data_IF_748324660411
#
_entry.id   IF_748324660411
#
_cell.length_a   1.000
_cell.length_b   1.000
_cell.length_c   1.000
_cell.angle_alpha   90.00
_cell.angle_beta   90.00
_cell.angle_gamma   90.00
#
_symmetry.space_group_name_H-M   'P 1'
#
loop_
_entity.id
_entity.type
_entity.pdbx_description
1 polymer ?
2 non-polymer ?
3 non-polymer ?
4 non-polymer ?
5 water ?
#
# COMPACT_ATOMS: atom_id res chain seq x y z
N UNK A 6 -6.86 -28.14 -14.89
CA UNK A 6 -7.34 -27.46 -13.65
C UNK A 6 -7.72 -26.02 -13.93
N UNK A 7 -9.03 -25.70 -13.89
CA UNK A 7 -9.48 -24.32 -13.93
C UNK A 7 -8.97 -23.52 -12.72
N UNK A 8 -9.01 -22.21 -12.83
CA UNK A 8 -8.25 -21.36 -11.91
C UNK A 8 -8.93 -20.01 -11.83
N UNK A 9 -8.96 -19.42 -10.64
CA UNK A 9 -9.40 -18.04 -10.54
C UNK A 9 -8.38 -17.06 -11.11
N UNK A 10 -7.16 -17.52 -11.34
CA UNK A 10 -6.02 -16.62 -11.53
C UNK A 10 -5.59 -16.69 -13.00
N UNK A 11 -5.01 -15.61 -13.54
CA UNK A 11 -4.19 -15.74 -14.75
C UNK A 11 -2.80 -15.14 -14.58
N UNK A 12 -1.76 -15.89 -14.95
CA UNK A 12 -0.36 -15.49 -14.79
C UNK A 12 0.23 -14.84 -16.05
N UNK A 13 0.87 -13.68 -15.91
CA UNK A 13 1.55 -13.02 -17.01
C UNK A 13 3.06 -12.94 -16.76
N UNK A 14 3.85 -12.95 -17.84
CA UNK A 14 5.18 -12.37 -17.80
C UNK A 14 5.13 -10.92 -18.26
N UNK A 15 6.25 -10.22 -18.16
CA UNK A 15 6.26 -8.80 -18.47
C UNK A 15 5.93 -8.52 -19.94
N UNK A 16 6.34 -9.45 -20.79
CA UNK A 16 6.03 -9.44 -22.22
C UNK A 16 4.52 -9.40 -22.42
N UNK A 17 3.82 -10.36 -21.82
CA UNK A 17 2.39 -10.49 -22.02
C UNK A 17 1.67 -9.29 -21.41
N UNK A 18 2.11 -8.88 -20.23
CA UNK A 18 1.40 -7.83 -19.50
C UNK A 18 1.52 -6.48 -20.20
N UNK A 19 2.69 -6.18 -20.76
CA UNK A 19 2.95 -4.84 -21.28
C UNK A 19 2.19 -4.57 -22.58
N UNK A 20 1.94 -5.63 -23.35
CA UNK A 20 1.05 -5.54 -24.50
C UNK A 20 -0.31 -4.91 -24.15
N UNK A 21 -0.72 -5.04 -22.88
CA UNK A 21 -2.05 -4.60 -22.47
C UNK A 21 -2.11 -3.12 -22.15
N UNK A 22 -1.00 -2.42 -22.41
CA UNK A 22 -0.98 -0.98 -22.25
C UNK A 22 -1.96 -0.33 -23.23
N UNK A 23 -2.08 -0.91 -24.42
CA UNK A 23 -2.71 -0.22 -25.55
C UNK A 23 -2.16 1.20 -25.62
N UNK A 24 -3.05 2.18 -25.62
CA UNK A 24 -2.59 3.53 -25.90
C UNK A 24 -2.52 4.46 -24.69
N UNK A 25 -2.48 3.88 -23.50
CA UNK A 25 -2.46 4.68 -22.27
C UNK A 25 -1.25 5.62 -22.34
N UNK A 26 -1.49 6.94 -22.21
CA UNK A 26 -0.37 7.86 -22.29
C UNK A 26 0.49 7.79 -21.02
N UNK A 27 1.80 7.95 -21.16
CA UNK A 27 2.68 8.18 -20.02
C UNK A 27 2.72 9.65 -19.60
N UNK A 28 2.28 9.94 -18.37
CA UNK A 28 2.14 11.31 -17.91
C UNK A 28 3.07 11.63 -16.76
N UNK A 29 4.17 10.91 -16.64
CA UNK A 29 5.06 11.05 -15.51
C UNK A 29 6.49 11.29 -16.00
N UNK A 30 7.14 12.35 -15.53
CA UNK A 30 8.55 12.55 -15.87
C UNK A 30 9.47 11.74 -14.96
N UNK A 31 10.69 11.56 -15.43
CA UNK A 31 11.75 10.92 -14.67
C UNK A 31 11.99 11.63 -13.33
N UNK A 32 11.96 12.96 -13.36
CA UNK A 32 12.10 13.69 -12.11
C UNK A 32 10.93 13.44 -11.17
N UNK A 33 9.70 13.49 -11.70
CA UNK A 33 8.51 13.19 -10.90
C UNK A 33 8.61 11.81 -10.26
N UNK A 34 9.01 10.82 -11.03
CA UNK A 34 9.28 9.48 -10.53
C UNK A 34 10.19 9.42 -9.30
N UNK A 35 11.26 10.22 -9.34
CA UNK A 35 12.24 10.33 -8.26
C UNK A 35 11.54 10.74 -6.97
N UNK A 36 10.75 11.80 -7.03
CA UNK A 36 9.95 12.26 -5.89
C UNK A 36 9.11 11.17 -5.25
N UNK A 37 8.85 10.10 -6.00
CA UNK A 37 7.98 9.05 -5.52
C UNK A 37 8.75 7.81 -5.06
N UNK A 38 9.98 7.66 -5.54
CA UNK A 38 10.78 6.44 -5.42
C UNK A 38 11.40 6.37 -4.03
N UNK A 39 11.29 5.22 -3.38
CA UNK A 39 11.91 5.01 -2.07
C UNK A 39 13.36 4.54 -2.09
N UNK A 40 14.09 4.90 -1.04
CA UNK A 40 15.48 4.45 -0.88
C UNK A 40 15.62 2.98 -1.22
N UNK A 41 16.46 2.67 -2.20
CA UNK A 41 16.75 1.30 -2.56
C UNK A 41 15.87 0.75 -3.67
N UNK A 42 14.79 1.45 -4.00
CA UNK A 42 13.91 1.05 -5.10
C UNK A 42 14.49 1.33 -6.49
N UNK A 43 14.27 0.41 -7.42
CA UNK A 43 14.83 0.47 -8.76
C UNK A 43 13.86 0.86 -9.87
N UNK A 44 12.62 1.17 -9.49
CA UNK A 44 11.61 1.46 -10.49
C UNK A 44 12.11 2.56 -11.45
N UNK A 45 11.95 2.35 -12.76
CA UNK A 45 12.26 3.39 -13.73
C UNK A 45 11.06 3.62 -14.65
N UNK A 46 11.16 4.60 -15.54
CA UNK A 46 10.04 4.94 -16.39
C UNK A 46 9.62 3.77 -17.27
N UNK A 47 10.55 2.88 -17.56
CA UNK A 47 10.22 1.69 -18.33
C UNK A 47 9.32 0.69 -17.57
N UNK A 48 9.60 0.45 -16.29
CA UNK A 48 8.68 -0.35 -15.46
C UNK A 48 7.34 0.36 -15.39
N UNK A 49 7.37 1.68 -15.20
CA UNK A 49 6.12 2.41 -15.21
C UNK A 49 5.30 2.12 -16.48
N UNK A 50 5.94 2.18 -17.64
CA UNK A 50 5.22 2.01 -18.91
C UNK A 50 4.81 0.56 -19.12
N UNK A 51 5.66 -0.38 -18.76
CA UNK A 51 5.40 -1.78 -19.09
C UNK A 51 4.55 -2.48 -18.03
N UNK A 52 4.45 -1.89 -16.84
CA UNK A 52 3.80 -2.53 -15.70
C UNK A 52 2.67 -1.71 -15.09
N UNK A 53 2.94 -0.45 -14.81
CA UNK A 53 1.95 0.39 -14.16
C UNK A 53 0.91 0.94 -15.11
N UNK A 54 1.20 0.95 -16.41
CA UNK A 54 0.24 1.56 -17.33
C UNK A 54 -0.91 0.64 -17.76
N UNK A 55 -0.63 -0.64 -18.00
CA UNK A 55 -1.69 -1.64 -18.10
C UNK A 55 -2.53 -1.71 -16.81
N UNK A 56 -1.88 -1.90 -15.67
CA UNK A 56 -2.53 -1.68 -14.37
C UNK A 56 -3.50 -0.50 -14.38
N UNK A 57 -3.03 0.70 -14.76
CA UNK A 57 -3.92 1.84 -14.67
C UNK A 57 -5.09 1.74 -15.63
N UNK A 58 -4.92 0.96 -16.70
CA UNK A 58 -5.98 0.75 -17.70
C UNK A 58 -7.01 -0.21 -17.11
N UNK A 59 -6.55 -1.36 -16.62
CA UNK A 59 -7.41 -2.24 -15.83
C UNK A 59 -8.27 -1.46 -14.83
N UNK A 60 -7.62 -0.66 -13.99
CA UNK A 60 -8.35 0.03 -12.94
C UNK A 60 -9.45 0.93 -13.47
N UNK A 61 -9.19 1.63 -14.58
CA UNK A 61 -10.11 2.67 -15.01
C UNK A 61 -11.28 2.03 -15.73
N UNK A 62 -11.02 0.87 -16.33
CA UNK A 62 -12.09 0.04 -16.86
C UNK A 62 -13.02 -0.44 -15.72
N UNK A 63 -12.42 -0.80 -14.59
CA UNK A 63 -13.17 -1.33 -13.46
C UNK A 63 -13.86 -0.29 -12.58
N UNK A 64 -13.40 0.96 -12.63
CA UNK A 64 -14.05 2.02 -11.87
C UNK A 64 -15.46 2.29 -12.37
N UNK A 65 -15.62 2.26 -13.69
CA UNK A 65 -16.90 2.57 -14.32
C UNK A 65 -17.83 1.37 -14.12
N UNK A 66 -17.35 0.18 -14.45
CA UNK A 66 -17.98 -1.09 -14.11
C UNK A 66 -18.38 -1.26 -12.66
N UNK A 67 -17.54 -0.81 -11.73
CA UNK A 67 -17.87 -1.03 -10.32
C UNK A 67 -18.94 -0.04 -9.91
N UNK A 68 -19.03 1.09 -10.61
CA UNK A 68 -20.12 2.03 -10.37
C UNK A 68 -21.52 1.53 -10.77
N UNK A 69 -21.63 0.84 -11.89
CA UNK A 69 -22.85 0.09 -12.21
C UNK A 69 -23.37 -0.72 -11.02
N UNK A 70 -22.47 -1.43 -10.35
CA UNK A 70 -22.85 -2.26 -9.20
C UNK A 70 -23.56 -1.49 -8.09
N UNK A 71 -22.99 -0.35 -7.69
CA UNK A 71 -23.62 0.41 -6.62
C UNK A 71 -24.88 1.08 -7.13
N UNK A 72 -24.94 1.33 -8.44
CA UNK A 72 -26.12 1.95 -9.04
C UNK A 72 -27.32 1.00 -9.06
N UNK A 73 -27.06 -0.29 -9.29
CA UNK A 73 -28.10 -1.31 -9.26
C UNK A 73 -28.75 -1.38 -7.88
N UNK A 74 -27.93 -1.30 -6.84
CA UNK A 74 -28.41 -1.33 -5.46
C UNK A 74 -29.17 -0.05 -5.08
N UNK A 75 -28.75 1.08 -5.63
CA UNK A 75 -29.51 2.31 -5.53
C UNK A 75 -30.86 2.15 -6.23
N UNK A 76 -30.85 1.60 -7.44
CA UNK A 76 -32.08 1.47 -8.20
C UNK A 76 -33.06 0.59 -7.41
N UNK A 77 -32.61 -0.62 -7.08
CA UNK A 77 -33.41 -1.49 -6.22
C UNK A 77 -34.04 -0.76 -5.04
N UNK A 78 -33.26 0.03 -4.32
CA UNK A 78 -33.73 0.65 -3.09
C UNK A 78 -34.67 1.83 -3.37
N UNK A 79 -34.91 2.09 -4.65
CA UNK A 79 -35.60 3.29 -5.10
C UNK A 79 -34.94 4.54 -4.56
N UNK A 80 -33.61 4.55 -4.60
CA UNK A 80 -32.82 5.72 -4.18
C UNK A 80 -32.70 6.70 -5.34
N UNK A 81 -32.65 8.01 -5.04
CA UNK A 81 -32.37 9.04 -6.03
C UNK A 81 -31.16 8.71 -6.92
N UNK A 82 -31.00 9.43 -8.02
CA UNK A 82 -29.79 9.38 -8.84
C UNK A 82 -28.56 9.91 -8.07
N UNK A 83 -27.44 9.21 -8.17
CA UNK A 83 -26.20 9.65 -7.52
C UNK A 83 -25.62 10.88 -8.23
N UNK A 84 -25.37 11.95 -7.48
CA UNK A 84 -24.68 13.13 -7.99
C UNK A 84 -23.42 12.68 -8.72
N UNK A 85 -23.25 13.10 -9.98
CA UNK A 85 -22.08 12.66 -10.76
C UNK A 85 -20.81 13.39 -10.35
N UNK A 86 -20.95 14.41 -9.50
CA UNK A 86 -19.81 15.09 -8.89
C UNK A 86 -19.42 14.44 -7.56
N UNK A 87 -20.16 13.39 -7.18
CA UNK A 87 -19.87 12.54 -6.02
C UNK A 87 -20.35 11.11 -6.27
N UNK A 88 -19.57 10.34 -7.05
CA UNK A 88 -19.83 8.91 -7.11
C UNK A 88 -19.42 8.18 -5.82
N UNK A 89 -19.61 6.88 -5.78
CA UNK A 89 -19.09 6.07 -4.68
C UNK A 89 -17.59 5.84 -4.88
N UNK A 90 -16.77 6.30 -3.92
CA UNK A 90 -15.31 6.22 -3.98
C UNK A 90 -14.82 4.79 -4.22
N UNK A 91 -13.99 4.63 -5.25
CA UNK A 91 -13.32 3.37 -5.55
C UNK A 91 -12.13 3.17 -4.60
N UNK A 92 -12.13 2.06 -3.86
CA UNK A 92 -11.15 1.85 -2.80
C UNK A 92 -10.14 0.80 -3.23
N UNK A 93 -8.86 1.14 -3.16
CA UNK A 93 -7.81 0.25 -3.63
C UNK A 93 -6.87 -0.09 -2.48
N UNK A 94 -6.69 -1.38 -2.21
CA UNK A 94 -5.77 -1.78 -1.15
C UNK A 94 -4.41 -2.16 -1.73
N UNK A 95 -3.33 -1.78 -1.04
CA UNK A 95 -1.98 -2.22 -1.45
C UNK A 95 -1.28 -2.85 -0.24
N UNK A 96 -0.81 -4.10 -0.39
CA UNK A 96 -0.24 -4.85 0.73
C UNK A 96 1.12 -5.41 0.39
N UNK A 97 1.89 -5.77 1.41
CA UNK A 97 3.03 -6.66 1.27
C UNK A 97 3.96 -6.40 2.45
N UNK A 98 5.07 -7.13 2.48
CA UNK A 98 6.08 -6.97 3.49
C UNK A 98 6.61 -5.55 3.59
N UNK A 99 7.05 -5.23 4.80
CA UNK A 99 8.04 -4.18 4.99
C UNK A 99 9.14 -4.40 3.97
N UNK A 100 9.62 -3.31 3.35
CA UNK A 100 10.83 -3.30 2.52
C UNK A 100 10.66 -3.88 1.13
N UNK A 101 9.43 -4.22 0.74
CA UNK A 101 9.24 -4.89 -0.55
C UNK A 101 9.00 -3.87 -1.64
N UNK A 102 8.84 -2.61 -1.30
CA UNK A 102 8.54 -1.59 -2.32
C UNK A 102 7.08 -1.13 -2.41
N UNK A 103 6.21 -1.63 -1.54
CA UNK A 103 4.78 -1.40 -1.73
C UNK A 103 4.38 0.07 -1.57
N UNK A 104 5.08 0.82 -0.73
CA UNK A 104 4.73 2.22 -0.62
C UNK A 104 5.05 3.01 -1.89
N UNK A 105 6.11 2.61 -2.59
CA UNK A 105 6.44 3.27 -3.84
C UNK A 105 5.38 2.89 -4.87
N UNK A 106 5.11 1.59 -4.98
CA UNK A 106 4.03 1.11 -5.83
C UNK A 106 2.80 1.96 -5.59
N UNK A 107 2.43 2.20 -4.33
CA UNK A 107 1.19 2.96 -4.11
C UNK A 107 1.31 4.42 -4.50
N UNK A 108 2.47 5.02 -4.20
CA UNK A 108 2.65 6.44 -4.56
C UNK A 108 2.64 6.61 -6.08
N UNK A 109 3.20 5.63 -6.78
CA UNK A 109 3.25 5.70 -8.23
C UNK A 109 1.83 5.57 -8.76
N UNK A 110 1.13 4.51 -8.33
CA UNK A 110 -0.28 4.35 -8.66
C UNK A 110 -1.06 5.64 -8.45
N UNK A 111 -0.92 6.27 -7.30
CA UNK A 111 -1.65 7.52 -7.09
C UNK A 111 -1.31 8.55 -8.16
N UNK A 112 -0.05 8.56 -8.62
CA UNK A 112 0.41 9.64 -9.48
C UNK A 112 -0.25 9.40 -10.82
N UNK A 113 -0.19 8.14 -11.25
CA UNK A 113 -0.79 7.76 -12.53
C UNK A 113 -2.29 8.02 -12.59
N UNK A 114 -3.03 7.58 -11.58
CA UNK A 114 -4.47 7.83 -11.58
C UNK A 114 -4.86 9.30 -11.49
N UNK A 115 -4.08 10.12 -10.79
CA UNK A 115 -4.46 11.52 -10.63
C UNK A 115 -4.36 12.22 -11.99
N UNK A 116 -3.58 11.64 -12.90
CA UNK A 116 -3.32 12.26 -14.18
C UNK A 116 -4.19 11.71 -15.30
N UNK A 117 -5.15 10.86 -14.93
CA UNK A 117 -6.20 10.44 -15.83
C UNK A 117 -7.04 11.65 -16.25
N UNK A 118 -7.71 11.54 -17.40
CA UNK A 118 -8.24 12.70 -18.13
C UNK A 118 -8.99 13.70 -17.26
N UNK A 119 -10.03 13.24 -16.56
CA UNK A 119 -10.93 14.18 -15.90
C UNK A 119 -10.42 14.67 -14.54
N UNK A 120 -9.17 14.29 -14.24
CA UNK A 120 -8.46 14.69 -13.04
C UNK A 120 -9.17 14.33 -11.74
N UNK A 121 -9.31 13.01 -11.49
CA UNK A 121 -9.93 12.39 -10.33
C UNK A 121 -9.24 12.85 -9.07
N UNK A 122 -9.99 13.05 -7.97
CA UNK A 122 -9.33 13.27 -6.70
C UNK A 122 -8.87 11.93 -6.17
N UNK A 123 -7.56 11.75 -6.02
CA UNK A 123 -6.99 10.44 -5.68
C UNK A 123 -6.18 10.59 -4.41
N UNK A 124 -6.72 10.10 -3.30
CA UNK A 124 -6.03 10.24 -2.01
C UNK A 124 -5.30 8.97 -1.67
N UNK A 125 -4.23 9.09 -0.88
CA UNK A 125 -3.40 7.95 -0.51
C UNK A 125 -3.24 7.97 1.01
N UNK A 126 -3.55 6.85 1.66
CA UNK A 126 -3.47 6.78 3.13
C UNK A 126 -2.75 5.49 3.49
N UNK A 127 -1.74 5.61 4.34
CA UNK A 127 -1.05 4.42 4.83
C UNK A 127 -1.56 4.09 6.23
N UNK A 128 -1.46 2.82 6.61
CA UNK A 128 -2.04 2.39 7.85
C UNK A 128 -1.19 2.81 9.05
N UNK A 129 -0.03 3.38 8.77
CA UNK A 129 0.87 3.84 9.83
C UNK A 129 0.11 4.68 10.85
N UNK A 130 -0.72 5.60 10.36
CA UNK A 130 -1.41 6.56 11.23
C UNK A 130 -2.37 5.91 12.22
N UNK A 131 -2.71 4.64 11.92
CA UNK A 131 -3.63 3.86 12.73
C UNK A 131 -2.93 2.89 13.68
N UNK A 132 -1.61 2.94 13.72
CA UNK A 132 -0.89 2.31 14.82
C UNK A 132 -1.32 2.91 16.15
N UNK A 133 -1.46 2.07 17.17
CA UNK A 133 -1.53 2.58 18.53
C UNK A 133 -0.25 3.36 18.84
N UNK A 134 -0.40 4.46 19.60
CA UNK A 134 0.73 5.25 20.10
C UNK A 134 1.61 4.37 20.96
N UNK A 135 2.86 4.78 21.15
CA UNK A 135 3.80 3.92 21.88
C UNK A 135 3.29 3.67 23.30
N UNK A 136 2.72 4.70 23.92
CA UNK A 136 2.37 4.59 25.34
C UNK A 136 1.28 3.51 25.45
N UNK A 137 0.37 3.52 24.49
CA UNK A 137 -0.64 2.46 24.37
C UNK A 137 -0.09 1.10 23.95
N UNK A 138 0.87 1.06 23.02
CA UNK A 138 1.53 -0.21 22.73
C UNK A 138 2.23 -0.77 23.96
N UNK A 139 2.93 0.08 24.70
CA UNK A 139 3.62 -0.39 25.90
C UNK A 139 2.61 -0.97 26.89
N UNK A 140 1.46 -0.32 27.03
CA UNK A 140 0.45 -0.81 27.96
C UNK A 140 0.13 -2.25 27.55
N UNK A 141 0.15 -2.51 26.26
CA UNK A 141 -0.37 -3.78 25.75
C UNK A 141 0.76 -4.78 25.59
N UNK A 142 1.95 -4.39 26.00
CA UNK A 142 3.14 -5.20 25.75
C UNK A 142 3.42 -5.43 24.27
N UNK A 143 3.25 -4.41 23.45
CA UNK A 143 3.33 -4.58 22.00
C UNK A 143 4.42 -3.74 21.34
N UNK A 144 5.29 -3.13 22.15
CA UNK A 144 6.35 -2.28 21.64
C UNK A 144 7.31 -2.97 20.67
N UNK A 145 7.30 -4.30 20.65
CA UNK A 145 8.13 -5.10 19.74
C UNK A 145 7.28 -5.89 18.77
N UNK A 146 6.02 -5.46 18.61
CA UNK A 146 5.17 -6.06 17.59
C UNK A 146 4.50 -5.02 16.70
N UNK A 147 5.14 -3.88 16.53
CA UNK A 147 4.64 -2.88 15.62
C UNK A 147 4.58 -3.45 14.20
N UNK A 148 3.43 -3.36 13.55
CA UNK A 148 3.23 -4.00 12.26
C UNK A 148 2.34 -5.24 12.29
N UNK A 149 2.33 -5.92 13.43
CA UNK A 149 1.39 -7.03 13.58
C UNK A 149 -0.02 -6.45 13.68
N UNK A 150 -1.03 -7.24 13.28
CA UNK A 150 -2.41 -6.77 13.24
C UNK A 150 -2.79 -6.05 14.52
N UNK A 151 -2.38 -6.60 15.66
CA UNK A 151 -2.86 -6.15 16.95
C UNK A 151 -2.22 -4.83 17.37
N UNK A 152 -1.23 -4.35 16.61
CA UNK A 152 -0.57 -3.10 16.95
C UNK A 152 -1.32 -1.94 16.33
N UNK A 153 -2.35 -2.24 15.54
CA UNK A 153 -3.19 -1.23 14.90
C UNK A 153 -4.54 -1.06 15.59
N UNK A 154 -5.02 0.18 15.66
CA UNK A 154 -6.42 0.46 15.93
C UNK A 154 -7.34 0.13 14.77
N UNK A 155 -7.66 -1.15 14.63
CA UNK A 155 -8.35 -1.61 13.44
C UNK A 155 -9.78 -1.11 13.35
N UNK A 156 -10.41 -0.95 14.51
CA UNK A 156 -11.72 -0.30 14.57
C UNK A 156 -11.71 1.11 13.99
N UNK A 157 -10.73 1.92 14.38
CA UNK A 157 -10.63 3.28 13.86
C UNK A 157 -10.43 3.24 12.35
N UNK A 158 -9.54 2.36 11.92
CA UNK A 158 -9.23 2.15 10.52
C UNK A 158 -10.47 1.80 9.70
N UNK A 159 -11.25 0.85 10.20
CA UNK A 159 -12.47 0.42 9.51
C UNK A 159 -13.44 1.60 9.46
N UNK A 160 -13.60 2.30 10.59
CA UNK A 160 -14.46 3.47 10.64
C UNK A 160 -14.06 4.49 9.58
N UNK A 161 -12.77 4.73 9.44
CA UNK A 161 -12.25 5.74 8.53
C UNK A 161 -12.66 5.40 7.11
N UNK A 162 -12.41 4.16 6.72
CA UNK A 162 -12.66 3.75 5.33
C UNK A 162 -14.15 3.59 5.07
N UNK A 163 -14.89 3.18 6.10
CA UNK A 163 -16.34 3.09 5.99
C UNK A 163 -16.90 4.49 5.80
N UNK A 164 -16.40 5.43 6.60
CA UNK A 164 -16.81 6.81 6.40
C UNK A 164 -16.58 7.27 4.97
N UNK A 165 -15.36 7.12 4.46
CA UNK A 165 -15.06 7.62 3.13
C UNK A 165 -15.93 6.94 2.07
N UNK A 166 -15.97 5.61 2.08
CA UNK A 166 -16.67 4.91 1.00
C UNK A 166 -18.18 5.16 1.06
N UNK A 167 -18.70 5.41 2.26
CA UNK A 167 -20.15 5.60 2.43
C UNK A 167 -20.56 7.03 2.09
N UNK A 168 -19.59 7.85 1.67
CA UNK A 168 -19.90 9.13 1.03
C UNK A 168 -19.67 10.37 1.89
N UNK A 169 -18.99 10.22 3.02
CA UNK A 169 -18.84 11.36 3.93
C UNK A 169 -18.16 12.54 3.24
N UNK A 170 -18.45 13.75 3.69
CA UNK A 170 -17.81 14.94 3.13
C UNK A 170 -16.33 14.95 3.52
N UNK A 171 -16.05 14.59 4.77
CA UNK A 171 -14.66 14.48 5.18
C UNK A 171 -14.47 13.37 6.20
N UNK A 172 -13.28 12.79 6.21
CA UNK A 172 -12.90 11.82 7.23
C UNK A 172 -11.45 12.08 7.60
N UNK A 173 -11.12 11.87 8.88
CA UNK A 173 -9.79 12.16 9.39
C UNK A 173 -9.03 10.92 9.87
N UNK A 174 -7.74 10.87 9.55
CA UNK A 174 -6.85 9.82 10.06
C UNK A 174 -5.72 10.44 10.88
N UNK A 175 -5.26 9.74 11.93
CA UNK A 175 -4.11 10.28 12.65
C UNK A 175 -2.86 10.10 11.80
N UNK A 176 -1.71 10.58 12.27
CA UNK A 176 -0.52 10.69 11.43
C UNK A 176 0.64 10.17 12.26
N UNK A 177 1.42 9.28 11.67
CA UNK A 177 2.56 8.67 12.32
C UNK A 177 3.85 9.36 11.85
N UNK A 178 4.79 9.53 12.77
CA UNK A 178 6.11 10.08 12.46
C UNK A 178 7.16 8.98 12.48
N UNK A 179 7.69 8.62 11.32
CA UNK A 179 8.84 7.71 11.29
C UNK A 179 10.07 8.27 12.02
N UNK A 180 10.31 9.58 11.87
CA UNK A 180 11.39 10.25 12.57
C UNK A 180 11.30 9.97 14.06
N UNK A 181 10.12 10.25 14.63
CA UNK A 181 9.91 10.03 16.05
C UNK A 181 9.40 8.64 16.42
N UNK A 182 9.02 7.84 15.43
CA UNK A 182 8.64 6.48 15.77
C UNK A 182 7.40 6.49 16.68
N UNK A 183 6.50 7.43 16.43
CA UNK A 183 5.28 7.50 17.22
C UNK A 183 4.25 8.31 16.45
N UNK A 184 2.99 8.19 16.89
CA UNK A 184 1.90 9.00 16.41
C UNK A 184 2.15 10.44 16.83
N UNK A 185 1.82 11.40 15.96
CA UNK A 185 2.08 12.80 16.25
C UNK A 185 0.84 13.37 16.91
N UNK A 186 0.98 13.87 18.14
CA UNK A 186 -0.13 14.54 18.83
C UNK A 186 -0.78 15.61 17.97
N UNK A 187 -2.08 15.51 17.71
CA UNK A 187 -2.79 16.63 17.11
C UNK A 187 -2.83 16.60 15.60
N UNK A 188 -2.03 15.75 14.97
CA UNK A 188 -1.91 15.73 13.52
C UNK A 188 -3.06 14.94 12.89
N UNK A 189 -3.64 15.47 11.82
CA UNK A 189 -4.75 14.82 11.14
C UNK A 189 -4.41 14.76 9.65
N UNK A 190 -4.68 13.63 8.99
CA UNK A 190 -4.80 13.65 7.53
C UNK A 190 -6.27 13.64 7.15
N UNK A 191 -6.68 14.66 6.39
CA UNK A 191 -8.10 14.85 6.11
C UNK A 191 -8.42 14.45 4.68
N UNK A 192 -9.34 13.52 4.50
CA UNK A 192 -9.68 13.04 3.17
C UNK A 192 -11.12 13.46 2.84
N UNK A 193 -11.32 14.03 1.67
CA UNK A 193 -12.57 14.75 1.38
C UNK A 193 -13.23 14.19 0.14
N UNK A 194 -14.10 13.20 0.34
CA UNK A 194 -14.87 12.61 -0.76
C UNK A 194 -14.06 12.44 -2.03
N UNK A 195 -12.91 11.76 -1.93
CA UNK A 195 -12.18 11.54 -3.17
C UNK A 195 -12.90 10.57 -4.10
N UNK A 196 -12.51 10.58 -5.38
CA UNK A 196 -13.02 9.62 -6.33
C UNK A 196 -12.36 8.24 -6.14
N UNK A 197 -11.10 8.24 -5.75
CA UNK A 197 -10.36 7.01 -5.45
C UNK A 197 -9.57 7.18 -4.16
N UNK A 198 -9.57 6.14 -3.34
CA UNK A 198 -8.74 6.17 -2.14
C UNK A 198 -7.85 4.93 -2.19
N UNK A 199 -6.55 5.14 -2.07
CA UNK A 199 -5.62 4.02 -2.00
C UNK A 199 -5.25 3.83 -0.54
N UNK A 200 -5.39 2.60 -0.07
CA UNK A 200 -5.01 2.32 1.31
C UNK A 200 -3.90 1.29 1.30
N UNK A 201 -2.78 1.63 1.92
CA UNK A 201 -1.59 0.81 1.83
C UNK A 201 -1.10 0.43 3.24
N UNK A 202 -0.82 -0.84 3.45
CA UNK A 202 -0.20 -1.28 4.69
C UNK A 202 0.14 -2.77 4.61
N UNK A 203 0.65 -3.31 5.71
CA UNK A 203 1.05 -4.70 5.75
C UNK A 203 -0.12 -5.65 5.63
N UNK A 204 -1.11 -5.48 6.51
CA UNK A 204 -2.15 -6.51 6.66
C UNK A 204 -3.52 -6.10 6.16
N UNK A 205 -3.58 -4.98 5.43
CA UNK A 205 -4.85 -4.45 4.96
C UNK A 205 -5.71 -5.46 4.22
N UNK A 206 -5.10 -6.55 3.75
CA UNK A 206 -5.89 -7.56 3.06
C UNK A 206 -6.47 -8.63 4.00
N UNK A 207 -6.25 -8.45 5.29
CA UNK A 207 -6.71 -9.46 6.22
C UNK A 207 -8.23 -9.57 6.29
N UNK A 208 -8.66 -10.76 6.70
CA UNK A 208 -10.06 -11.06 6.86
C UNK A 208 -10.27 -11.57 8.29
N UNK A 209 -11.52 -11.69 8.71
CA UNK A 209 -11.78 -12.14 10.08
C UNK A 209 -13.23 -12.08 10.50
N UNK A 210 -13.47 -12.09 11.83
CA UNK A 210 -14.80 -12.38 12.35
C UNK A 210 -15.66 -11.14 12.29
N UNK A 211 -15.15 -10.08 11.69
CA UNK A 211 -15.93 -8.87 11.55
C UNK A 211 -15.67 -8.31 10.17
N UNK A 212 -16.52 -7.38 9.75
CA UNK A 212 -16.27 -6.67 8.51
C UNK A 212 -15.00 -5.83 8.66
N UNK A 213 -14.07 -5.97 7.71
CA UNK A 213 -12.76 -5.32 7.81
C UNK A 213 -12.48 -4.51 6.55
N UNK A 214 -11.45 -3.64 6.54
CA UNK A 214 -11.23 -2.82 5.34
C UNK A 214 -11.09 -3.65 4.08
N UNK A 215 -10.58 -4.86 4.15
CA UNK A 215 -10.46 -5.64 2.91
C UNK A 215 -11.81 -5.93 2.25
N UNK A 216 -12.86 -6.02 3.07
CA UNK A 216 -14.20 -6.26 2.55
C UNK A 216 -14.75 -5.05 1.81
N UNK A 217 -14.11 -3.89 2.02
CA UNK A 217 -14.47 -2.69 1.27
C UNK A 217 -13.65 -2.39 0.01
N UNK A 218 -12.60 -3.17 -0.25
CA UNK A 218 -11.74 -2.87 -1.40
C UNK A 218 -12.47 -3.27 -2.68
N UNK A 219 -12.44 -2.36 -3.65
CA UNK A 219 -12.86 -2.66 -5.02
C UNK A 219 -11.74 -3.28 -5.85
N UNK A 220 -10.50 -3.13 -5.41
CA UNK A 220 -9.33 -3.65 -6.12
C UNK A 220 -8.19 -3.71 -5.10
N UNK A 221 -7.32 -4.71 -5.20
CA UNK A 221 -6.18 -4.77 -4.32
C UNK A 221 -4.94 -5.25 -5.07
N UNK A 222 -3.78 -4.74 -4.65
CA UNK A 222 -2.49 -5.23 -5.14
C UNK A 222 -1.76 -5.82 -3.96
N UNK A 223 -0.98 -6.85 -4.24
CA UNK A 223 -0.01 -7.36 -3.27
C UNK A 223 1.37 -7.33 -3.95
N UNK A 224 2.34 -6.67 -3.33
CA UNK A 224 3.70 -6.64 -3.88
C UNK A 224 4.51 -7.75 -3.23
N UNK A 225 4.88 -8.70 -4.07
CA UNK A 225 5.50 -9.96 -3.66
C UNK A 225 6.99 -10.08 -4.08
N UNK A 226 7.76 -10.82 -3.30
CA UNK A 226 9.10 -11.20 -3.72
C UNK A 226 9.48 -12.36 -2.82
N UNK A 227 10.51 -13.11 -3.20
CA UNK A 227 11.04 -14.17 -2.35
C UNK A 227 11.43 -13.60 -0.99
N UNK A 228 11.14 -14.36 0.05
CA UNK A 228 11.43 -13.88 1.38
C UNK A 228 12.89 -13.51 1.59
N UNK A 229 13.79 -14.30 1.02
CA UNK A 229 15.24 -14.08 1.18
C UNK A 229 15.69 -12.77 0.52
N UNK A 230 15.15 -12.49 -0.66
CA UNK A 230 15.33 -11.17 -1.26
C UNK A 230 14.82 -10.03 -0.39
N UNK A 231 13.59 -10.14 0.11
CA UNK A 231 13.06 -9.04 0.93
C UNK A 231 13.98 -8.75 2.10
N UNK A 232 14.49 -9.81 2.73
CA UNK A 232 15.39 -9.60 3.85
C UNK A 232 16.62 -8.82 3.41
N UNK A 233 17.16 -9.17 2.24
CA UNK A 233 18.37 -8.53 1.74
C UNK A 233 18.03 -7.07 1.53
N UNK A 234 16.90 -6.81 0.88
CA UNK A 234 16.50 -5.43 0.69
C UNK A 234 16.33 -4.70 2.03
N UNK A 235 15.83 -5.43 3.02
CA UNK A 235 15.57 -4.77 4.31
C UNK A 235 16.90 -4.43 4.99
N UNK A 236 17.81 -5.41 5.02
CA UNK A 236 19.09 -5.16 5.68
C UNK A 236 19.87 -4.04 4.99
N UNK A 237 19.82 -4.05 3.66
CA UNK A 237 20.58 -3.11 2.88
C UNK A 237 20.01 -1.72 3.09
N UNK A 238 18.68 -1.60 3.14
CA UNK A 238 18.06 -0.29 3.43
C UNK A 238 18.48 0.20 4.81
N UNK A 239 18.52 -0.69 5.78
CA UNK A 239 18.88 -0.31 7.15
C UNK A 239 20.30 0.27 7.12
N UNK A 240 21.22 -0.38 6.39
CA UNK A 240 22.61 0.10 6.33
C UNK A 240 22.69 1.46 5.68
N UNK A 241 22.00 1.61 4.54
CA UNK A 241 21.88 2.91 3.88
C UNK A 241 21.32 4.02 4.76
N UNK A 242 20.39 3.67 5.66
CA UNK A 242 19.73 4.71 6.45
C UNK A 242 20.60 5.30 7.53
N UNK A 243 21.70 4.62 7.87
CA UNK A 243 22.68 5.26 8.77
C UNK A 243 23.12 6.64 8.30
N UNK A 244 23.10 6.89 7.00
CA UNK A 244 23.48 8.24 6.56
C UNK A 244 22.31 9.09 6.05
N UNK A 245 21.11 8.53 5.98
CA UNK A 245 19.94 9.35 5.71
C UNK A 245 19.16 9.59 7.00
N UNK A 246 18.16 8.76 7.27
CA UNK A 246 17.23 8.99 8.38
C UNK A 246 17.87 8.90 9.76
N UNK A 247 18.61 7.83 10.05
CA UNK A 247 19.22 7.73 11.37
C UNK A 247 20.23 8.82 11.66
N UNK A 248 20.72 9.50 10.63
CA UNK A 248 21.74 10.53 10.82
C UNK A 248 21.18 11.75 11.53
N UNK A 249 19.88 12.00 11.36
CA UNK A 249 19.24 13.11 12.04
C UNK A 249 19.35 12.89 13.56
N UNK A 250 19.90 13.86 14.28
CA UNK A 250 19.99 13.73 15.74
C UNK A 250 18.61 13.62 16.39
N UNK A 251 17.57 14.06 15.70
CA UNK A 251 16.20 14.01 16.21
C UNK A 251 15.63 12.60 16.09
N UNK A 252 16.25 11.79 15.24
CA UNK A 252 15.67 10.50 14.91
C UNK A 252 15.68 9.58 16.11
N UNK A 253 14.59 8.84 16.29
CA UNK A 253 14.48 7.94 17.44
C UNK A 253 15.60 6.90 17.38
N UNK A 254 16.10 6.63 16.17
CA UNK A 254 17.05 5.56 15.96
C UNK A 254 18.45 6.10 15.66
N UNK A 255 18.67 7.36 16.02
CA UNK A 255 19.98 7.98 15.80
C UNK A 255 21.16 7.12 16.26
N UNK A 256 21.01 6.36 17.33
CA UNK A 256 22.10 5.51 17.80
C UNK A 256 22.61 4.54 16.73
N UNK A 257 21.76 4.18 15.79
CA UNK A 257 22.17 3.27 14.74
C UNK A 257 23.14 3.89 13.72
N UNK A 258 23.20 5.22 13.66
CA UNK A 258 23.99 5.91 12.66
C UNK A 258 25.47 5.53 12.79
N UNK A 259 25.91 5.19 13.99
CA UNK A 259 27.34 4.97 14.27
C UNK A 259 27.68 3.48 14.34
N UNK A 260 26.74 2.62 13.95
CA UNK A 260 27.02 1.19 13.84
C UNK A 260 27.97 0.91 12.68
N UNK A 261 28.89 -0.02 12.89
CA UNK A 261 29.69 -0.55 11.80
C UNK A 261 28.82 -1.31 10.82
N UNK A 262 29.31 -1.51 9.60
CA UNK A 262 28.57 -2.33 8.64
C UNK A 262 28.12 -3.59 9.35
N UNK A 263 29.02 -4.20 10.12
CA UNK A 263 28.78 -5.53 10.63
C UNK A 263 27.82 -5.47 11.82
N UNK A 264 27.96 -4.47 12.67
CA UNK A 264 26.99 -4.27 13.74
C UNK A 264 25.59 -4.01 13.17
N UNK A 265 25.51 -3.29 12.05
CA UNK A 265 24.25 -2.86 11.46
C UNK A 265 23.53 -4.06 10.88
N UNK A 266 24.28 -4.89 10.16
CA UNK A 266 23.77 -6.13 9.57
C UNK A 266 23.21 -7.04 10.64
N UNK A 267 23.86 -7.06 11.80
CA UNK A 267 23.44 -7.90 12.92
C UNK A 267 22.17 -7.34 13.54
N UNK A 268 22.11 -6.04 13.81
CA UNK A 268 20.87 -5.43 14.28
C UNK A 268 19.71 -5.64 13.29
N UNK A 269 19.93 -5.40 12.00
CA UNK A 269 18.83 -5.47 11.05
C UNK A 269 18.29 -6.89 10.93
N UNK A 270 19.21 -7.86 10.85
CA UNK A 270 18.82 -9.27 10.81
C UNK A 270 17.99 -9.69 12.01
N UNK A 271 18.29 -9.10 13.17
CA UNK A 271 17.62 -9.47 14.40
C UNK A 271 16.20 -8.91 14.39
N UNK A 272 16.05 -7.66 13.94
CA UNK A 272 14.75 -7.05 13.72
C UNK A 272 13.94 -7.80 12.66
N UNK A 273 14.57 -8.19 11.55
CA UNK A 273 13.89 -9.01 10.55
C UNK A 273 13.40 -10.35 11.14
N UNK A 274 14.30 -11.01 11.87
CA UNK A 274 14.00 -12.34 12.42
C UNK A 274 12.87 -12.30 13.46
N UNK A 275 12.88 -11.29 14.32
CA UNK A 275 12.02 -11.32 15.49
C UNK A 275 10.70 -10.60 15.25
N UNK A 276 10.69 -9.68 14.30
CA UNK A 276 9.50 -8.90 14.00
C UNK A 276 8.97 -9.08 12.58
N UNK A 277 9.72 -8.64 11.57
CA UNK A 277 9.16 -8.51 10.23
C UNK A 277 8.95 -9.84 9.52
N UNK A 278 9.87 -10.75 9.74
CA UNK A 278 9.77 -12.03 9.04
C UNK A 278 8.56 -12.82 9.55
N UNK A 279 8.42 -12.97 10.88
CA UNK A 279 7.25 -13.64 11.47
C UNK A 279 5.95 -12.97 11.05
N UNK A 280 5.92 -11.64 11.04
CA UNK A 280 4.69 -10.97 10.65
C UNK A 280 4.37 -11.31 9.20
N UNK A 281 5.42 -11.37 8.37
CA UNK A 281 5.27 -11.71 6.96
C UNK A 281 4.72 -13.12 6.77
N UNK A 282 5.36 -14.09 7.41
CA UNK A 282 4.97 -15.48 7.24
C UNK A 282 3.60 -15.75 7.89
N UNK A 283 3.34 -15.12 9.03
CA UNK A 283 2.14 -15.47 9.77
C UNK A 283 0.91 -14.70 9.29
N UNK A 284 1.08 -13.44 8.93
CA UNK A 284 -0.09 -12.60 8.70
C UNK A 284 -0.21 -12.04 7.28
N UNK A 285 0.90 -11.62 6.69
CA UNK A 285 0.81 -10.91 5.42
C UNK A 285 0.70 -11.93 4.30
N UNK A 286 1.62 -12.89 4.26
CA UNK A 286 1.62 -13.84 3.15
C UNK A 286 0.29 -14.59 3.00
N UNK A 287 -0.35 -14.96 4.13
CA UNK A 287 -1.63 -15.64 3.98
C UNK A 287 -2.75 -14.82 3.34
N UNK A 288 -2.56 -13.52 3.18
CA UNK A 288 -3.53 -12.70 2.44
C UNK A 288 -3.29 -12.62 0.94
N UNK A 289 -2.16 -13.14 0.47
CA UNK A 289 -1.81 -12.99 -0.95
C UNK A 289 -2.84 -13.60 -1.88
N UNK A 290 -3.45 -14.74 -1.49
CA UNK A 290 -4.37 -15.36 -2.45
C UNK A 290 -5.54 -14.48 -2.88
N UNK A 291 -5.88 -13.46 -2.10
CA UNK A 291 -7.08 -12.68 -2.35
C UNK A 291 -6.88 -11.44 -3.20
N UNK A 292 -5.64 -10.97 -3.33
CA UNK A 292 -5.36 -9.74 -4.05
C UNK A 292 -5.85 -9.87 -5.48
N UNK A 293 -6.40 -8.80 -6.05
CA UNK A 293 -6.73 -8.79 -7.46
C UNK A 293 -5.48 -8.99 -8.34
N UNK A 294 -4.37 -8.33 -7.99
CA UNK A 294 -3.13 -8.41 -8.78
C UNK A 294 -1.92 -8.57 -7.89
N UNK A 295 -1.19 -9.67 -8.04
CA UNK A 295 0.09 -9.81 -7.38
C UNK A 295 1.22 -9.31 -8.30
N UNK A 296 2.06 -8.40 -7.79
CA UNK A 296 3.23 -7.92 -8.55
C UNK A 296 4.45 -8.65 -8.05
N UNK A 297 4.99 -9.58 -8.83
CA UNK A 297 6.14 -10.36 -8.37
C UNK A 297 7.50 -9.80 -8.79
N UNK A 298 8.34 -9.47 -7.82
CA UNK A 298 9.65 -8.87 -8.04
C UNK A 298 10.80 -9.88 -7.97
N UNK A 299 11.75 -9.73 -8.87
CA UNK A 299 12.99 -10.50 -8.80
C UNK A 299 13.95 -9.89 -7.79
N UNK A 300 15.01 -10.63 -7.49
CA UNK A 300 16.09 -10.14 -6.63
C UNK A 300 16.57 -8.72 -6.90
N UNK A 301 16.46 -8.25 -8.13
CA UNK A 301 16.88 -6.89 -8.47
C UNK A 301 15.74 -5.86 -8.40
N UNK A 302 14.61 -6.22 -7.79
CA UNK A 302 13.47 -5.32 -7.55
C UNK A 302 12.56 -5.22 -8.77
N UNK A 303 12.96 -5.89 -9.84
CA UNK A 303 12.25 -5.71 -11.09
C UNK A 303 10.99 -6.58 -11.18
N UNK A 304 9.87 -5.98 -11.58
CA UNK A 304 8.64 -6.74 -11.71
C UNK A 304 8.66 -7.51 -13.03
N UNK A 305 8.88 -8.82 -12.97
CA UNK A 305 8.82 -9.61 -14.18
C UNK A 305 7.67 -10.59 -14.31
N UNK A 306 6.83 -10.66 -13.28
CA UNK A 306 5.69 -11.57 -13.28
C UNK A 306 4.49 -11.01 -12.52
N UNK A 307 3.29 -11.35 -13.01
CA UNK A 307 2.04 -10.83 -12.49
C UNK A 307 0.99 -11.93 -12.43
N UNK A 308 0.16 -11.90 -11.38
CA UNK A 308 -0.96 -12.83 -11.27
C UNK A 308 -2.26 -12.05 -11.07
N UNK A 309 -3.17 -12.15 -12.03
CA UNK A 309 -4.43 -11.44 -11.96
C UNK A 309 -5.54 -12.41 -11.52
N UNK A 310 -6.43 -11.95 -10.65
CA UNK A 310 -7.68 -12.67 -10.37
C UNK A 310 -8.70 -12.42 -11.48
N UNK A 311 -9.02 -13.43 -12.26
CA UNK A 311 -10.18 -13.26 -13.14
C UNK A 311 -11.49 -13.62 -12.46
N UNK A 312 -11.41 -14.37 -11.36
CA UNK A 312 -12.57 -14.66 -10.51
C UNK A 312 -12.20 -14.30 -9.07
#
# INVERSE_FOLDING_TARGET
MSRLSEPSPYVEFDRRQWRALRMSTPLALTEEELVGLRGLGEQIDLLEVEEVYLPLARLIHLQVAARQRLFAATAEFLGEPQQNPDRPVPFIIGVAGSVAVGKSTTARVLQALLARWDHHPRVDLVTTDGFLYPNAELQRRNLMHRKGFPESYNRRALMRFVTSVKSGSDYACAPVYSHLHYDIIPGAEQVVRHPDILILEGLNVLQTGPTLMVSDLFDFSLYVDARIEDIEQWYVSRFLAMRTTAFADPESHFHHYAAFSDSQAVVAAREIWRTINRPNLVENILPTRPRATLVLRKDADHSINRLRLRKL
#
